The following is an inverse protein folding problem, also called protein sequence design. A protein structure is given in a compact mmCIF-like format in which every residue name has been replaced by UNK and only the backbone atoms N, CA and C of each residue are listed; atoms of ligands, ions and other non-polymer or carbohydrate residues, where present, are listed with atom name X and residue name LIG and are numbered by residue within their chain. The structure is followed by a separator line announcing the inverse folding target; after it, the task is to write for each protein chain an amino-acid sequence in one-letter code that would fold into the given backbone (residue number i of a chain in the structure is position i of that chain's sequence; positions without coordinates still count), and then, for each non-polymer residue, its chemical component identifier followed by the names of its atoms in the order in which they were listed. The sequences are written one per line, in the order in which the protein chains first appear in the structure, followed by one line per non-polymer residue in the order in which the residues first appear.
data_IF_607543116824
#
_entry.id   IF_607543116824
#
_cell.length_a   1.000
_cell.length_b   1.000
_cell.length_c   1.000
_cell.angle_alpha   90.00
_cell.angle_beta   90.00
_cell.angle_gamma   90.00
#
_symmetry.space_group_name_H-M   'P 1'
#
loop_
_entity.id
_entity.type
_entity.pdbx_description
1 polymer ?
2 polymer ?
#
# COMPACT_ATOMS: atom_id res chain seq x y z
N UNK A 1 -4.86 -8.89 -7.49
CA UNK A 1 -5.06 -8.15 -6.17
C UNK A 1 -3.68 -7.70 -5.78
N UNK A 2 -3.44 -6.41 -5.48
CA UNK A 2 -2.08 -5.83 -5.45
C UNK A 2 -1.21 -6.21 -6.64
N UNK A 3 -1.65 -5.94 -7.87
CA UNK A 3 -0.99 -6.51 -9.06
C UNK A 3 -0.40 -5.43 -9.93
N UNK A 4 0.94 -5.33 -10.01
CA UNK A 4 1.62 -4.29 -10.77
C UNK A 4 2.74 -4.82 -11.62
N UNK A 5 3.80 -4.03 -11.82
CA UNK A 5 4.92 -4.46 -12.63
C UNK A 5 5.94 -5.30 -11.86
N UNK A 6 5.56 -6.51 -11.42
CA UNK A 6 6.40 -7.41 -10.62
C UNK A 6 7.67 -7.91 -11.29
N UNK A 7 7.82 -7.57 -12.58
CA UNK A 7 8.97 -7.84 -13.43
C UNK A 7 10.01 -6.72 -13.39
N UNK A 8 9.60 -5.47 -13.09
CA UNK A 8 10.42 -4.28 -13.17
C UNK A 8 9.55 -3.06 -12.87
N UNK A 9 9.37 -2.64 -11.62
CA UNK A 9 8.60 -1.44 -11.31
C UNK A 9 9.41 -0.17 -11.57
N UNK A 10 8.85 0.77 -12.35
CA UNK A 10 9.51 2.02 -12.75
C UNK A 10 8.69 3.22 -12.31
N UNK A 11 7.54 2.96 -11.68
CA UNK A 11 6.56 3.96 -11.29
C UNK A 11 6.19 3.76 -9.84
N UNK A 12 5.56 4.79 -9.23
CA UNK A 12 5.02 4.73 -7.87
C UNK A 12 3.85 3.78 -7.78
N UNK A 13 2.98 3.76 -8.82
CA UNK A 13 1.78 2.93 -8.88
C UNK A 13 2.13 1.46 -8.94
N UNK A 14 3.00 1.11 -9.91
CA UNK A 14 3.66 -0.18 -10.04
C UNK A 14 4.29 -0.68 -8.74
N UNK A 15 5.19 0.10 -8.09
CA UNK A 15 5.84 -0.31 -6.86
C UNK A 15 4.91 -0.36 -5.65
N UNK A 16 3.85 0.47 -5.60
CA UNK A 16 2.78 0.41 -4.61
C UNK A 16 2.07 -0.94 -4.61
N UNK A 17 1.80 -1.49 -5.81
CA UNK A 17 1.16 -2.78 -5.94
C UNK A 17 2.01 -3.94 -5.41
N UNK A 18 3.33 -3.94 -5.71
CA UNK A 18 4.33 -4.91 -5.29
C UNK A 18 4.40 -5.16 -3.78
N UNK A 19 4.05 -4.14 -2.97
CA UNK A 19 3.95 -4.24 -1.52
C UNK A 19 2.83 -5.18 -1.05
N UNK A 20 1.86 -5.48 -1.93
CA UNK A 20 0.68 -6.32 -1.69
C UNK A 20 -0.16 -5.89 -0.51
N UNK A 21 -0.24 -4.55 -0.29
CA UNK A 21 -0.81 -3.90 0.87
C UNK A 21 -2.27 -4.24 1.15
N UNK A 22 -2.48 -5.24 2.03
CA UNK A 22 -3.80 -5.80 2.25
C UNK A 22 -3.70 -7.26 2.57
N UNK A 23 -2.82 -7.97 1.83
CA UNK A 23 -2.61 -9.40 1.96
C UNK A 23 -3.08 -10.14 0.74
N UNK A 24 -3.60 -11.36 0.93
CA UNK A 24 -4.13 -12.18 -0.14
C UNK A 24 -5.63 -11.99 -0.27
N UNK A 25 -6.17 -12.25 -1.47
CA UNK A 25 -7.57 -12.05 -1.77
C UNK A 25 -8.08 -13.28 -2.49
N UNK A 26 -9.36 -13.64 -2.49
CA UNK A 26 -9.86 -14.86 -3.14
C UNK A 26 -9.93 -14.74 -4.65
N UNK A 27 -9.41 -13.63 -5.24
CA UNK A 27 -9.28 -13.42 -6.67
C UNK A 27 -10.61 -13.39 -7.43
N UNK A 28 -11.61 -12.65 -6.90
CA UNK A 28 -12.95 -12.65 -7.45
C UNK A 28 -13.07 -12.20 -8.89
N UNK A 29 -13.91 -12.89 -9.68
CA UNK A 29 -14.19 -12.56 -11.07
C UNK A 29 -15.29 -11.51 -11.20
N UNK A 30 -15.46 -10.66 -10.17
CA UNK A 30 -16.38 -9.55 -10.20
C UNK A 30 -15.73 -8.38 -10.91
N UNK A 31 -16.53 -7.69 -11.76
CA UNK A 31 -16.08 -6.53 -12.47
C UNK A 31 -16.22 -5.28 -11.64
N UNK A 32 -15.11 -4.53 -11.51
CA UNK A 32 -15.01 -3.34 -10.70
C UNK A 32 -14.68 -2.15 -11.58
N UNK A 33 -14.46 -0.97 -10.98
CA UNK A 33 -13.89 0.17 -11.65
C UNK A 33 -12.75 0.77 -10.83
N UNK A 34 -12.60 0.37 -9.55
CA UNK A 34 -11.55 0.87 -8.70
C UNK A 34 -11.33 -0.17 -7.61
N UNK A 35 -10.27 -0.03 -6.80
CA UNK A 35 -9.92 -0.90 -5.69
C UNK A 35 -10.91 -0.80 -4.52
N UNK A 36 -11.51 0.38 -4.28
CA UNK A 36 -12.61 0.55 -3.33
C UNK A 36 -13.89 -0.16 -3.69
N UNK A 37 -14.15 -0.43 -4.98
CA UNK A 37 -15.32 -1.17 -5.42
C UNK A 37 -15.15 -2.69 -5.18
N UNK A 38 -13.93 -3.17 -4.84
CA UNK A 38 -13.66 -4.58 -4.62
C UNK A 38 -13.46 -4.91 -3.13
N UNK A 39 -14.14 -5.87 -2.51
CA UNK A 39 -14.08 -6.05 -1.06
C UNK A 39 -12.79 -6.71 -0.56
N UNK A 40 -12.57 -6.68 0.77
CA UNK A 40 -11.45 -7.34 1.44
C UNK A 40 -10.17 -6.55 1.33
N UNK A 41 -9.46 -6.76 0.23
CA UNK A 41 -8.24 -6.06 -0.05
C UNK A 41 -7.89 -6.15 -1.53
N UNK A 42 -8.90 -6.37 -2.39
CA UNK A 42 -8.59 -6.68 -3.77
C UNK A 42 -8.49 -5.39 -4.58
N UNK A 43 -7.64 -5.34 -5.62
CA UNK A 43 -7.51 -4.15 -6.45
C UNK A 43 -7.98 -4.46 -7.84
N UNK A 44 -8.56 -3.46 -8.51
CA UNK A 44 -9.05 -3.53 -9.87
C UNK A 44 -7.89 -3.44 -10.84
N UNK A 45 -7.63 -4.49 -11.65
CA UNK A 45 -6.54 -4.44 -12.61
C UNK A 45 -6.94 -3.67 -13.86
N UNK A 46 -6.01 -3.45 -14.82
CA UNK A 46 -6.28 -2.74 -16.08
C UNK A 46 -7.30 -3.34 -17.03
N UNK A 47 -7.90 -4.48 -16.66
CA UNK A 47 -9.03 -5.09 -17.34
C UNK A 47 -10.35 -4.80 -16.62
N UNK A 48 -10.32 -4.18 -15.42
CA UNK A 48 -11.50 -3.94 -14.62
C UNK A 48 -11.92 -5.12 -13.78
N UNK A 49 -10.99 -6.06 -13.52
CA UNK A 49 -11.26 -7.26 -12.76
C UNK A 49 -10.21 -7.46 -11.69
N UNK A 50 -10.63 -7.99 -10.53
CA UNK A 50 -9.80 -8.10 -9.35
C UNK A 50 -8.75 -9.21 -9.44
N UNK A 51 -7.58 -8.99 -8.80
CA UNK A 51 -6.51 -9.98 -8.96
C UNK A 51 -5.45 -10.05 -7.90
N UNK B 31 -9.22 -6.99 11.97
CA UNK B 31 -9.04 -5.50 12.14
C UNK B 31 -7.68 -5.21 12.71
N UNK B 32 -7.28 -3.93 12.77
CA UNK B 32 -6.01 -3.52 13.33
C UNK B 32 -6.25 -2.30 14.20
N UNK B 33 -5.26 -1.92 15.04
CA UNK B 33 -5.33 -0.75 15.90
C UNK B 33 -4.27 0.26 15.49
N UNK B 34 -4.52 1.35 14.80
CA UNK B 34 -3.53 2.38 14.50
C UNK B 34 -3.08 3.19 15.72
N UNK B 35 -2.07 4.07 15.53
CA UNK B 35 -1.51 4.89 16.60
C UNK B 35 -2.13 6.29 16.63
N UNK B 36 -2.16 7.01 17.76
CA UNK B 36 -2.88 8.27 17.90
C UNK B 36 -2.26 9.41 17.10
N UNK B 37 -0.94 9.33 16.81
CA UNK B 37 -0.29 10.22 15.86
C UNK B 37 -0.84 10.02 14.45
N UNK B 38 -0.84 8.77 13.95
CA UNK B 38 -1.32 8.40 12.64
C UNK B 38 -2.79 8.76 12.41
N UNK B 39 -3.65 8.63 13.44
CA UNK B 39 -5.03 9.11 13.44
C UNK B 39 -5.22 10.55 12.94
N UNK B 40 -4.31 11.47 13.31
CA UNK B 40 -4.34 12.85 12.82
C UNK B 40 -4.10 12.97 11.31
N UNK B 41 -3.22 12.13 10.74
CA UNK B 41 -3.01 12.04 9.30
C UNK B 41 -4.21 11.43 8.61
N UNK B 42 -4.69 10.27 9.09
CA UNK B 42 -5.84 9.56 8.54
C UNK B 42 -7.08 10.43 8.44
N UNK B 43 -7.38 11.18 9.52
CA UNK B 43 -8.47 12.15 9.58
C UNK B 43 -8.40 13.27 8.54
N UNK B 44 -7.18 13.58 8.05
CA UNK B 44 -6.92 14.58 7.02
C UNK B 44 -7.18 14.03 5.61
N UNK B 45 -7.34 12.70 5.49
CA UNK B 45 -7.72 12.02 4.26
C UNK B 45 -9.21 11.62 4.33
N UNK B 46 -9.89 11.97 5.43
CA UNK B 46 -11.32 11.68 5.65
C UNK B 46 -11.54 10.59 6.67
N UNK B 47 -10.50 9.83 7.00
CA UNK B 47 -10.58 8.65 7.83
C UNK B 47 -10.44 8.95 9.32
N UNK B 48 -11.51 9.45 9.95
CA UNK B 48 -11.48 9.84 11.36
C UNK B 48 -11.71 8.72 12.36
N UNK B 49 -11.78 7.46 11.91
CA UNK B 49 -12.06 6.32 12.77
C UNK B 49 -10.83 5.82 13.51
N UNK B 50 -11.01 5.27 14.72
CA UNK B 50 -9.97 4.73 15.56
C UNK B 50 -9.51 3.34 15.11
N UNK B 51 -10.40 2.56 14.46
CA UNK B 51 -10.04 1.28 13.84
C UNK B 51 -10.34 1.24 12.37
N UNK B 52 -9.44 0.62 11.58
CA UNK B 52 -9.60 0.40 10.17
C UNK B 52 -9.11 -0.99 9.78
N UNK B 53 -9.24 -1.35 8.49
CA UNK B 53 -8.75 -2.60 7.92
C UNK B 53 -7.31 -2.44 7.43
N UNK B 54 -6.57 -3.55 7.23
CA UNK B 54 -5.20 -3.57 6.73
C UNK B 54 -5.00 -2.85 5.41
N UNK B 55 -5.88 -3.11 4.41
CA UNK B 55 -5.94 -2.38 3.15
C UNK B 55 -6.20 -0.88 3.34
N UNK B 56 -7.25 -0.48 4.08
CA UNK B 56 -7.53 0.91 4.42
C UNK B 56 -6.37 1.71 5.01
N UNK B 57 -5.63 1.16 5.99
CA UNK B 57 -4.46 1.83 6.59
C UNK B 57 -3.46 2.30 5.53
N UNK B 58 -3.11 1.41 4.58
CA UNK B 58 -2.17 1.71 3.51
C UNK B 58 -2.80 2.48 2.36
N UNK B 59 -4.11 2.30 2.09
CA UNK B 59 -4.91 3.07 1.15
C UNK B 59 -4.87 4.56 1.45
N UNK B 60 -5.33 4.99 2.65
CA UNK B 60 -5.34 6.39 3.03
C UNK B 60 -3.96 7.02 3.02
N UNK B 61 -2.93 6.24 3.42
CA UNK B 61 -1.52 6.60 3.34
C UNK B 61 -1.02 6.84 1.92
N UNK B 62 -1.27 5.88 1.01
CA UNK B 62 -0.91 5.92 -0.40
C UNK B 62 -1.58 7.04 -1.14
N UNK B 63 -2.91 7.15 -1.03
CA UNK B 63 -3.71 8.22 -1.59
C UNK B 63 -3.26 9.61 -1.14
N UNK B 64 -2.87 9.75 0.14
CA UNK B 64 -2.30 10.97 0.68
C UNK B 64 -1.03 11.41 -0.05
N UNK B 65 0.00 10.54 -0.13
CA UNK B 65 1.27 10.84 -0.79
C UNK B 65 1.10 11.07 -2.29
N UNK B 66 0.32 10.20 -2.95
CA UNK B 66 -0.07 10.31 -4.36
C UNK B 66 -0.68 11.66 -4.71
N UNK B 67 -1.59 12.17 -3.85
CA UNK B 67 -2.27 13.45 -4.06
C UNK B 67 -1.47 14.64 -3.53
N UNK B 68 -0.56 14.42 -2.56
CA UNK B 68 0.31 15.44 -1.99
C UNK B 68 1.48 15.80 -2.88
N UNK B 69 1.96 14.85 -3.72
CA UNK B 69 3.15 14.96 -4.57
C UNK B 69 4.42 14.85 -3.75
N UNK B 70 4.52 13.81 -2.89
CA UNK B 70 5.67 13.58 -2.01
C UNK B 70 6.56 12.46 -2.54
N UNK B 71 6.50 12.20 -3.86
CA UNK B 71 7.30 11.20 -4.52
C UNK B 71 8.27 11.90 -5.47
N UNK B 72 9.49 11.38 -5.62
CA UNK B 72 10.46 11.86 -6.58
C UNK B 72 10.04 11.44 -7.99
N UNK B 73 10.04 12.35 -8.99
CA UNK B 73 9.80 12.00 -10.39
C UNK B 73 10.77 10.96 -10.95
N UNK B 74 12.08 11.17 -10.72
CA UNK B 74 13.12 10.22 -11.13
C UNK B 74 13.20 8.97 -10.26
N UNK B 75 12.66 9.00 -9.04
CA UNK B 75 12.86 7.95 -8.06
C UNK B 75 11.56 7.69 -7.31
N UNK B 76 10.50 7.32 -8.04
CA UNK B 76 9.15 7.12 -7.55
C UNK B 76 9.00 6.00 -6.52
N UNK B 77 10.08 5.24 -6.31
CA UNK B 77 10.25 4.15 -5.37
C UNK B 77 10.82 4.58 -4.03
N UNK B 78 11.17 5.87 -3.87
CA UNK B 78 11.71 6.47 -2.67
C UNK B 78 10.62 7.32 -2.04
N UNK B 79 10.49 7.30 -0.70
CA UNK B 79 9.46 8.07 -0.02
C UNK B 79 10.09 8.97 1.03
N UNK B 80 9.72 10.26 1.01
CA UNK B 80 10.11 11.21 2.04
C UNK B 80 9.16 11.17 3.21
N UNK B 81 9.61 10.63 4.36
CA UNK B 81 8.86 10.67 5.60
C UNK B 81 9.34 11.77 6.54
N UNK B 82 10.53 12.36 6.28
CA UNK B 82 11.09 13.44 7.09
C UNK B 82 10.19 14.65 7.15
N UNK B 83 9.85 15.10 8.38
CA UNK B 83 9.01 16.27 8.65
C UNK B 83 7.51 16.01 8.46
N UNK B 84 7.11 14.77 8.13
CA UNK B 84 5.71 14.36 8.10
C UNK B 84 5.50 13.36 9.23
N UNK B 85 4.23 13.06 9.55
CA UNK B 85 3.75 12.27 10.68
C UNK B 85 4.20 10.82 10.62
N UNK B 86 4.57 10.39 9.41
CA UNK B 86 5.19 9.12 9.12
C UNK B 86 6.61 9.02 9.68
N UNK B 87 7.38 10.13 9.66
CA UNK B 87 8.75 10.18 10.17
C UNK B 87 8.82 10.10 11.66
N UNK B 88 8.00 10.91 12.36
CA UNK B 88 7.72 10.90 13.79
C UNK B 88 7.51 9.49 14.37
N UNK B 89 6.76 8.62 13.65
CA UNK B 89 6.46 7.28 14.10
C UNK B 89 7.45 6.22 13.61
N UNK B 90 8.07 6.39 12.41
CA UNK B 90 9.07 5.47 11.87
C UNK B 90 10.41 5.60 12.59
N UNK B 91 10.83 6.84 12.89
CA UNK B 91 12.11 7.15 13.51
C UNK B 91 13.24 7.24 12.52
N UNK B 92 12.93 7.47 11.23
CA UNK B 92 13.91 7.53 10.15
C UNK B 92 13.65 8.76 9.27
N UNK B 93 14.64 9.32 8.57
CA UNK B 93 14.42 10.49 7.72
C UNK B 93 13.82 10.13 6.37
N UNK B 94 14.01 8.92 5.86
CA UNK B 94 13.46 8.53 4.58
C UNK B 94 13.42 7.03 4.54
N UNK B 95 12.67 6.44 3.59
CA UNK B 95 12.64 5.01 3.44
C UNK B 95 12.51 4.61 1.98
N UNK B 96 12.80 3.35 1.65
CA UNK B 96 12.64 2.82 0.31
C UNK B 96 11.44 1.89 0.24
N UNK B 97 10.53 2.07 -0.75
CA UNK B 97 9.40 1.15 -0.97
C UNK B 97 9.87 -0.25 -1.33
N UNK B 98 11.06 -0.34 -1.95
CA UNK B 98 11.80 -1.56 -2.23
C UNK B 98 12.02 -2.47 -1.02
N UNK B 99 12.05 -1.90 0.20
CA UNK B 99 12.21 -2.65 1.41
C UNK B 99 10.88 -3.21 1.93
N UNK B 100 10.10 -3.98 1.13
CA UNK B 100 8.79 -4.51 1.53
C UNK B 100 8.75 -5.19 2.90
N UNK B 101 9.74 -6.05 3.19
CA UNK B 101 9.98 -6.68 4.48
C UNK B 101 10.21 -5.72 5.66
N UNK B 102 10.64 -4.47 5.39
CA UNK B 102 10.83 -3.42 6.37
C UNK B 102 9.54 -2.66 6.57
N UNK B 103 8.85 -2.33 5.46
CA UNK B 103 7.54 -1.69 5.45
C UNK B 103 6.53 -2.47 6.29
N UNK B 104 6.40 -3.80 6.04
CA UNK B 104 5.62 -4.70 6.88
C UNK B 104 5.99 -4.67 8.37
N UNK B 105 7.29 -4.72 8.75
CA UNK B 105 7.68 -4.61 10.16
C UNK B 105 7.35 -3.27 10.78
N UNK B 106 7.52 -2.15 10.06
CA UNK B 106 7.11 -0.83 10.51
C UNK B 106 5.60 -0.74 10.76
N UNK B 107 4.78 -1.21 9.80
CA UNK B 107 3.33 -1.28 9.91
C UNK B 107 2.89 -2.19 11.07
N UNK B 108 3.39 -3.43 11.19
CA UNK B 108 3.05 -4.32 12.30
C UNK B 108 3.46 -3.80 13.68
N UNK B 109 4.45 -2.88 13.78
CA UNK B 109 4.77 -2.17 15.02
C UNK B 109 3.81 -1.04 15.33
N UNK B 110 2.96 -0.65 14.37
CA UNK B 110 1.95 0.37 14.52
C UNK B 110 0.62 -0.25 14.86
N UNK B 111 0.41 -1.49 14.48
CA UNK B 111 -0.85 -2.17 14.63
C UNK B 111 -0.77 -3.16 15.79
N UNK B 112 -1.92 -3.79 16.14
CA UNK B 112 -1.97 -4.84 17.14
C UNK B 112 -2.43 -6.08 16.40
N UNK B 113 -1.61 -7.15 16.44
CA UNK B 113 -1.91 -8.41 15.79
C UNK B 113 -2.66 -9.33 16.73
#
# INVERSE_FOLDING_TARGET
SGSGASKAPTSFAEYWNLLSAGGVCPKILQRCRRDSDCPGACICRGNGYCG
GSSHHHHHHSSGLVPRGSHMSQIPASEQETLVRPKPLLLKLLKSVGAQKDTYTMKEVLFYLGQYIMTKRLYDEKQQHIVYCSNDLLGDLFGVPSFSVKEHRKIYTMIYRNLVVVNQQESSDSGTSVSEN
#
